data_IF_572504967944
#
_entry.id   IF_572504967944
#
_cell.length_a   1.000
_cell.length_b   1.000
_cell.length_c   1.000
_cell.angle_alpha   90.00
_cell.angle_beta   90.00
_cell.angle_gamma   90.00
#
_symmetry.space_group_name_H-M   'P 1'
#
loop_
_entity.id
_entity.type
_entity.pdbx_description
1 polymer ?
#
# COMPACT_ATOMS: atom_id res chain seq x y z
N UNK A 1 -33.71 31.63 20.41
CA UNK A 1 -32.33 32.15 20.83
C UNK A 1 -31.15 31.50 20.60
N UNK A 2 -30.60 32.30 19.75
CA UNK A 2 -28.72 32.04 19.30
C UNK A 2 -28.05 31.80 20.10
N UNK A 3 -27.78 31.04 21.07
CA UNK A 3 -26.37 31.03 22.15
C UNK A 3 -24.75 31.30 21.22
N UNK A 4 -24.48 32.17 20.40
CA UNK A 4 -23.14 32.06 20.18
C UNK A 4 -22.27 31.95 20.91
N UNK A 5 -21.01 30.78 21.22
CA UNK A 5 -20.28 30.42 22.37
C UNK A 5 -19.30 31.23 21.62
N UNK A 6 -18.62 32.40 22.09
CA UNK A 6 -17.65 32.86 21.73
C UNK A 6 -16.58 31.97 22.69
N UNK A 7 -15.60 31.68 22.37
CA UNK A 7 -14.53 31.25 23.17
C UNK A 7 -13.12 31.85 23.54
N UNK A 8 -13.28 32.71 24.45
CA UNK A 8 -12.53 33.48 25.44
C UNK A 8 -10.68 32.73 25.29
N UNK A 9 -10.24 32.74 24.26
CA UNK A 9 -9.08 31.98 24.61
C UNK A 9 -8.07 33.36 24.81
N UNK A 10 -7.47 33.34 25.84
CA UNK A 10 -6.71 34.20 26.04
C UNK A 10 -5.23 34.59 25.63
N UNK A 11 -4.71 35.37 24.67
CA UNK A 11 -3.65 35.38 24.47
C UNK A 11 -2.37 35.41 24.92
N UNK A 12 -1.43 34.70 24.37
CA UNK A 12 -0.11 34.53 25.50
C UNK A 12 0.67 35.82 25.52
N UNK A 13 1.27 36.05 26.10
CA UNK A 13 1.85 37.39 27.12
C UNK A 13 2.82 37.40 25.42
N UNK A 14 3.74 36.07 24.90
CA UNK A 14 4.72 35.59 23.51
C UNK A 14 3.72 35.59 22.54
N UNK A 15 2.73 35.61 22.53
CA UNK A 15 2.19 35.46 21.41
C UNK A 15 2.02 37.02 20.66
N UNK A 16 1.39 37.97 21.81
CA UNK A 16 1.56 39.42 21.62
C UNK A 16 2.73 39.95 21.85
N UNK A 17 3.53 39.33 22.24
CA UNK A 17 5.26 40.01 21.48
C UNK A 17 5.70 39.62 20.47
N UNK A 18 5.30 38.25 19.71
CA UNK A 18 5.24 38.49 18.57
C UNK A 18 4.48 38.89 17.73
N UNK A 19 3.20 39.48 17.74
CA UNK A 19 2.15 39.82 16.95
C UNK A 19 2.70 41.56 16.73
N UNK A 20 3.39 41.89 18.50
CA UNK A 20 3.79 43.61 18.24
C UNK A 20 5.19 44.10 17.15
N UNK A 21 5.99 42.75 17.15
CA UNK A 21 6.66 42.40 16.56
C UNK A 21 7.19 42.82 14.87
N UNK A 22 5.32 42.46 14.19
CA UNK A 22 4.88 42.17 12.87
C UNK A 22 3.90 43.69 12.50
N UNK A 23 3.14 43.95 13.34
CA UNK A 23 2.34 44.67 13.17
C UNK A 23 2.83 46.32 13.25
N UNK A 24 4.42 46.57 13.28
CA UNK A 24 5.34 47.37 13.50
C UNK A 24 6.26 47.45 12.08
N UNK A 25 5.67 46.46 10.97
CA UNK A 25 6.34 46.65 9.91
C UNK A 25 5.90 46.88 8.99
N UNK A 26 6.10 48.10 7.52
CA UNK A 26 5.73 48.46 6.86
C UNK A 26 4.93 47.84 6.03
N UNK A 27 3.63 47.51 5.95
CA UNK A 27 2.74 46.61 5.08
C UNK A 27 3.97 46.16 3.30
N UNK A 28 4.11 47.14 2.85
CA UNK A 28 4.82 46.71 1.56
C UNK A 28 6.58 45.34 1.95
N UNK A 29 6.78 45.46 3.57
CA UNK A 29 7.96 44.40 3.53
C UNK A 29 7.53 43.09 3.64
N UNK A 30 6.36 43.06 4.35
CA UNK A 30 5.61 41.85 5.01
C UNK A 30 4.96 40.91 3.90
N UNK A 31 4.35 42.04 2.63
CA UNK A 31 4.09 41.62 1.15
C UNK A 31 5.41 41.06 0.29
N UNK A 32 6.09 41.70 0.44
CA UNK A 32 7.25 40.85 -0.20
C UNK A 32 7.69 39.86 0.04
N UNK A 33 7.70 39.76 1.49
CA UNK A 33 8.51 38.55 2.25
C UNK A 33 7.16 37.23 1.70
N UNK A 34 6.18 37.66 1.95
CA UNK A 34 5.12 36.66 2.04
C UNK A 34 5.26 36.14 0.37
N UNK A 35 4.87 36.84 -0.45
CA UNK A 35 5.51 36.58 -1.79
C UNK A 35 6.65 35.29 -2.31
N UNK A 36 7.88 36.18 -1.86
CA UNK A 36 8.86 35.25 -1.92
C UNK A 36 8.82 33.70 -1.15
N UNK A 37 8.30 33.58 0.13
CA UNK A 37 7.95 32.43 0.84
C UNK A 37 6.91 31.77 -0.09
N UNK A 38 5.85 32.73 -0.86
CA UNK A 38 4.77 31.49 -1.50
C UNK A 38 5.64 30.89 -2.85
N UNK A 39 6.28 31.70 -3.42
CA UNK A 39 7.21 31.49 -4.25
C UNK A 39 7.63 30.15 -4.51
N UNK A 40 8.91 30.25 -3.21
CA UNK A 40 9.88 28.93 -3.05
C UNK A 40 8.85 27.18 -2.40
N UNK A 41 7.85 28.24 -1.76
CA UNK A 41 6.89 26.87 -1.29
C UNK A 41 6.10 26.15 -2.52
N UNK A 42 5.90 27.18 -3.52
CA UNK A 42 5.18 26.63 -4.96
C UNK A 42 6.53 25.28 -5.54
N UNK A 43 7.56 25.95 -5.51
CA UNK A 43 8.51 25.55 -6.13
C UNK A 43 9.11 24.33 -5.37
N UNK A 44 8.94 24.32 -4.29
CA UNK A 44 9.33 22.97 -3.95
C UNK A 44 7.80 21.72 -3.92
N UNK A 45 7.17 22.52 -3.85
CA UNK A 45 5.66 21.46 -3.94
C UNK A 45 5.55 20.86 -5.30
N UNK A 46 6.47 21.45 -6.03
CA UNK A 46 6.45 21.09 -8.03
C UNK A 46 7.14 19.89 -7.93
N UNK A 47 8.74 20.06 -7.21
CA UNK A 47 9.41 19.24 -7.09
C UNK A 47 9.01 17.85 -6.08
N UNK A 48 8.20 18.16 -5.62
CA UNK A 48 8.11 17.24 -4.55
C UNK A 48 6.85 16.33 -4.98
N UNK A 49 6.22 16.69 -5.88
CA UNK A 49 4.92 16.27 -6.62
C UNK A 49 5.63 15.75 -7.76
N UNK A 50 6.51 16.10 -8.40
CA UNK A 50 7.02 15.01 -9.44
C UNK A 50 8.03 13.88 -8.88
N UNK A 51 8.70 14.07 -7.69
CA UNK A 51 9.50 12.48 -7.34
C UNK A 51 8.23 12.10 -6.78
N UNK A 52 7.10 12.21 -5.96
CA UNK A 52 6.31 11.67 -5.65
C UNK A 52 5.78 10.76 -6.77
N UNK A 53 5.56 11.45 -7.97
CA UNK A 53 4.63 10.55 -9.25
C UNK A 53 5.67 9.34 -9.99
N UNK A 54 7.03 9.95 -9.67
CA UNK A 54 8.32 9.00 -9.97
C UNK A 54 8.19 8.33 -9.28
N UNK A 55 8.08 8.06 -8.06
CA UNK A 55 7.86 6.76 -6.86
C UNK A 55 7.08 6.19 -6.87
N UNK A 56 5.84 6.69 -7.35
CA UNK A 56 4.82 5.93 -7.66
C UNK A 56 4.49 5.21 -8.76
N UNK A 57 5.28 5.95 -9.89
CA UNK A 57 5.40 4.58 -11.05
C UNK A 57 6.55 3.24 -10.74
N UNK A 58 7.49 3.49 -10.33
CA UNK A 58 8.58 2.80 -9.72
C UNK A 58 7.88 1.86 -9.10
N UNK A 59 7.06 1.80 -7.87
CA UNK A 59 6.36 0.89 -7.25
C UNK A 59 5.56 -0.14 -7.80
N UNK A 60 4.81 0.84 -8.93
CA UNK A 60 3.56 -0.39 -9.19
C UNK A 60 4.49 -1.04 -10.08
N UNK A 61 5.77 -0.62 -10.66
CA UNK A 61 6.77 -1.67 -11.76
C UNK A 61 7.31 -2.83 -10.61
N UNK A 62 8.05 -1.90 -9.66
CA UNK A 62 8.46 -3.45 -8.88
C UNK A 62 7.38 -4.48 -8.17
N UNK A 63 5.76 -3.84 -7.83
CA UNK A 63 4.94 -4.33 -7.63
C UNK A 63 4.41 -6.14 -8.95
N UNK A 64 4.72 -5.48 -10.30
CA UNK A 64 4.49 -6.29 -11.63
C UNK A 64 5.98 -7.03 -11.82
N UNK A 65 6.53 -6.58 -11.38
CA UNK A 65 7.92 -7.36 -11.48
C UNK A 65 7.91 -8.79 -10.25
N UNK A 66 7.47 -7.84 -9.01
CA UNK A 66 7.39 -9.10 -7.91
C UNK A 66 6.22 -10.54 -8.41
N UNK A 67 5.27 -10.22 -8.54
CA UNK A 67 4.24 -10.85 -8.88
C UNK A 67 4.53 -11.54 -10.86
N UNK A 68 5.20 -11.02 -11.44
CA UNK A 68 5.44 -12.02 -12.74
C UNK A 68 6.28 -12.89 -12.10
N UNK A 69 7.49 -12.54 -10.86
CA UNK A 69 8.64 -13.58 -10.45
C UNK A 69 7.71 -14.73 -9.66
N UNK A 70 6.93 -14.26 -9.05
CA UNK A 70 5.89 -15.70 -8.07
C UNK A 70 5.17 -16.34 -8.94
N UNK A 71 4.54 -15.92 -9.93
CA UNK A 71 3.92 -16.93 -11.33
C UNK A 71 4.74 -17.56 -11.89
N UNK A 72 6.00 -16.69 -12.18
CA UNK A 72 7.12 -17.83 -13.63
C UNK A 72 7.71 -18.57 -12.50
N UNK A 73 7.74 -18.74 -10.88
CA UNK A 73 8.00 -20.09 -10.30
C UNK A 73 7.51 -21.26 -10.06
N UNK A 74 5.72 -20.38 -9.98
CA UNK A 74 4.62 -21.63 -9.89
C UNK A 74 4.54 -22.14 -11.25
N UNK A 75 4.62 -21.90 -12.03
CA UNK A 75 4.41 -22.31 -13.68
C UNK A 75 5.37 -23.32 -14.60
N UNK A 76 6.86 -22.91 -13.79
CA UNK A 76 8.07 -23.52 -13.74
C UNK A 76 7.57 -24.96 -13.41
N UNK A 77 7.10 -25.05 -11.71
CA UNK A 77 7.00 -25.83 -11.12
C UNK A 77 6.07 -27.27 -11.77
N UNK A 78 4.92 -26.25 -12.42
CA UNK A 78 3.11 -26.63 -12.91
C UNK A 78 3.54 -27.53 -14.44
N UNK A 79 4.65 -26.83 -15.00
CA UNK A 79 5.55 -27.50 -16.15
C UNK A 79 6.31 -28.66 -15.88
N UNK A 80 7.04 -28.79 -15.18
CA UNK A 80 7.94 -30.13 -14.91
C UNK A 80 7.30 -31.08 -13.87
N UNK A 81 6.05 -30.98 -13.61
CA UNK A 81 5.10 -32.01 -13.31
C UNK A 81 4.36 -32.22 -14.22
N UNK A 82 3.59 -31.54 -14.77
CA UNK A 82 2.75 -32.03 -16.09
C UNK A 82 3.49 -32.85 -17.28
N UNK A 83 5.09 -32.40 -17.13
CA UNK A 83 6.12 -33.54 -17.69
C UNK A 83 6.59 -35.07 -17.36
N UNK A 84 6.30 -34.90 -16.03
CA UNK A 84 6.76 -35.96 -15.22
C UNK A 84 5.04 -36.87 -15.08
N UNK A 85 4.08 -36.71 -15.14
CA UNK A 85 2.68 -37.10 -14.71
C UNK A 85 2.09 -37.13 -15.88
N UNK A 86 2.73 -36.47 -16.60
CA UNK A 86 1.64 -36.80 -18.16
C UNK A 86 0.19 -35.86 -18.18
N UNK A 87 0.42 -35.40 -17.42
CA UNK A 87 -1.31 -34.66 -16.72
C UNK A 87 -1.22 -33.35 -16.53
N UNK A 88 -2.27 -32.98 -17.30
CA UNK A 88 -2.50 -31.18 -17.21
C UNK A 88 -3.20 -31.08 -15.92
N UNK A 89 -2.76 -30.07 -15.05
CA UNK A 89 -3.34 -29.35 -14.05
C UNK A 89 -4.35 -28.50 -14.37
N UNK A 90 -5.80 -28.80 -13.29
CA UNK A 90 -6.95 -28.02 -13.24
C UNK A 90 -6.25 -26.94 -12.48
N UNK A 91 -6.39 -25.52 -12.83
CA UNK A 91 -5.95 -24.38 -12.13
C UNK A 91 -7.29 -24.20 -11.53
N UNK A 92 -6.54 -23.44 -10.11
CA UNK A 92 -7.81 -22.76 -9.68
C UNK A 92 -8.88 -23.64 -9.00
N UNK A 93 -8.56 -25.11 -8.49
CA UNK A 93 -9.57 -25.83 -8.35
C UNK A 93 -9.74 -25.53 -7.02
N UNK A 94 -11.22 -25.71 -6.84
CA UNK A 94 -12.18 -25.93 -5.56
C UNK A 94 -12.59 -27.32 -5.31
N UNK A 95 -11.83 -27.93 -4.41
CA UNK A 95 -12.27 -29.58 -3.93
C UNK A 95 -13.87 -29.55 -3.26
N UNK A 96 -14.62 -30.01 -3.87
CA UNK A 96 -15.64 -30.17 -3.01
C UNK A 96 -15.92 -30.71 -1.05
N UNK A 97 -14.88 -31.91 -1.29
CA UNK A 97 -14.19 -32.29 0.09
C UNK A 97 -13.49 -31.03 1.04
N UNK A 98 -12.86 -30.39 0.50
CA UNK A 98 -12.12 -29.30 1.08
C UNK A 98 -12.79 -28.13 1.86
N UNK A 99 -13.97 -28.44 2.08
CA UNK A 99 -15.18 -26.69 2.81
C UNK A 99 -14.69 -25.75 2.31
N UNK A 100 -14.53 -25.95 0.74
CA UNK A 100 -14.15 -24.19 -0.31
C UNK A 100 -12.59 -23.81 0.27
N UNK A 101 -11.55 -24.40 0.25
CA UNK A 101 -10.63 -24.23 -0.04
C UNK A 101 -9.81 -24.11 -1.74
N UNK A 102 -9.44 -23.20 -1.89
CA UNK A 102 -8.77 -23.04 -2.96
C UNK A 102 -7.39 -23.72 -3.48
N UNK A 103 -7.01 -24.38 -4.45
CA UNK A 103 -5.68 -25.18 -4.86
C UNK A 103 -5.42 -24.41 -6.04
N UNK A 104 -4.19 -23.82 -6.11
CA UNK A 104 -3.49 -23.01 -7.08
C UNK A 104 -3.64 -23.63 -8.66
N UNK A 105 -3.12 -25.26 -8.28
CA UNK A 105 -3.10 -25.93 -9.12
C UNK A 105 -3.63 -27.44 -8.42
N UNK A 106 -4.26 -28.57 -9.34
CA UNK A 106 -4.65 -29.84 -9.19
C UNK A 106 -4.24 -30.77 -10.05
N UNK A 107 -3.68 -32.24 -10.09
CA UNK A 107 -3.53 -33.17 -10.94
C UNK A 107 -4.65 -34.07 -10.34
N UNK A 108 -5.11 -34.55 -10.96
CA UNK A 108 -6.90 -35.19 -10.61
C UNK A 108 -6.33 -36.59 -10.35
N UNK A 109 -5.53 -37.32 -11.30
CA UNK A 109 -5.44 -38.53 -11.45
C UNK A 109 -4.51 -38.93 -10.61
N UNK A 110 -3.59 -38.48 -10.15
CA UNK A 110 -2.45 -38.69 -9.22
C UNK A 110 -3.02 -38.00 -8.08
N UNK A 111 -3.86 -37.07 -7.90
CA UNK A 111 -4.06 -36.20 -6.72
C UNK A 111 -3.35 -35.60 -6.06
N UNK A 112 -2.36 -35.02 -6.57
CA UNK A 112 -1.54 -33.76 -6.25
C UNK A 112 -1.78 -32.65 -6.04
N UNK A 113 -1.87 -31.67 -5.27
CA UNK A 113 -1.92 -30.75 -5.36
C UNK A 113 -0.67 -29.44 -5.19
N UNK A 114 -1.26 -28.26 -5.98
CA UNK A 114 -0.17 -27.45 -5.50
C UNK A 114 -0.84 -25.90 -5.04
N UNK A 115 0.12 -25.60 -3.91
CA UNK A 115 -0.12 -24.23 -3.33
C UNK A 115 0.99 -23.35 -2.91
N UNK A 116 1.25 -21.85 -3.72
CA UNK A 116 2.04 -20.81 -3.01
C UNK A 116 1.90 -20.25 -2.15
N UNK A 117 1.92 -20.93 -1.26
CA UNK A 117 2.54 -20.49 0.25
C UNK A 117 3.69 -19.11 0.31
N UNK A 118 2.57 -17.97 0.61
CA UNK A 118 3.50 -16.56 0.73
C UNK A 118 3.16 -15.79 1.83
N UNK A 119 3.80 -14.57 2.44
CA UNK A 119 3.82 -14.48 3.71
C UNK A 119 2.42 -13.08 3.25
N UNK A 120 2.20 -13.09 2.17
CA UNK A 120 0.67 -12.31 2.16
C UNK A 120 -0.80 -13.73 2.54
N UNK A 121 -0.34 -14.57 2.68
CA UNK A 121 -1.49 -15.58 3.86
C UNK A 121 -1.54 -15.52 5.19
N UNK A 122 -0.95 -14.38 5.26
CA UNK A 122 -0.79 -13.52 6.65
C UNK A 122 -2.05 -12.59 7.44
N UNK A 123 -2.74 -12.23 5.42
CA UNK A 123 -3.81 -11.62 5.78
C UNK A 123 -4.99 -11.87 5.21
N UNK A 124 -4.89 -13.11 4.04
CA UNK A 124 -6.14 -13.29 4.10
C UNK A 124 -6.37 -14.14 5.66
N UNK A 125 -7.80 -14.34 6.20
CA UNK A 125 -8.35 -14.72 6.99
C UNK A 125 -8.53 -15.89 7.16
N UNK A 126 -7.60 -16.50 7.22
CA UNK A 126 -7.80 -18.33 7.43
C UNK A 126 -6.37 -18.94 8.14
N UNK A 127 -6.48 -18.37 9.48
CA UNK A 127 -6.62 -19.97 10.67
C UNK A 127 -4.68 -20.93 10.20
N UNK A 128 -4.16 -20.26 10.60
CA UNK A 128 -2.82 -20.75 10.69
C UNK A 128 -2.98 -22.24 11.26
N UNK A 129 -4.26 -22.33 12.22
CA UNK A 129 -4.64 -23.60 12.95
C UNK A 129 -5.17 -24.49 11.91
N UNK A 130 -5.47 -24.30 10.40
CA UNK A 130 -6.23 -25.01 9.97
C UNK A 130 -4.98 -26.21 8.95
N UNK A 131 -3.94 -25.94 8.55
CA UNK A 131 -2.60 -26.25 7.83
C UNK A 131 -1.91 -27.40 8.80
N UNK A 132 -2.39 -27.42 9.92
CA UNK A 132 -1.65 -28.31 11.02
C UNK A 132 -2.65 -29.51 11.25
N UNK A 133 -3.03 -30.14 11.12
CA UNK A 133 -3.41 -31.32 11.94
C UNK A 133 -1.85 -32.30 12.38
N UNK A 134 -1.68 -32.22 13.77
CA UNK A 134 -1.15 -32.61 14.41
C UNK A 134 -1.29 -34.36 14.53
N UNK A 135 -0.97 -34.93 13.74
CA UNK A 135 -0.56 -36.39 13.68
C UNK A 135 -0.61 -37.23 15.32
#
# INVERSE_FOLDING_TARGET
>A
MNTQTKSNKTLTPEYLEWHNKFTGLPIVLTDKISVRRNYELKKENIKIKTENAELKQNLDELKKELESKKNRKFQEKCILITQILNEEPVVEYRPSFMEGLELDAFFQSNRIALEVQGAQHRLHHTSWYKDVKKL
#
